data_IF_183467566450
#
_entry.id   IF_183467566450
#
_cell.length_a   1.000
_cell.length_b   1.000
_cell.length_c   1.000
_cell.angle_alpha   90.00
_cell.angle_beta   90.00
_cell.angle_gamma   90.00
#
_symmetry.space_group_name_H-M   'P 1'
#
loop_
_entity.id
_entity.type
_entity.pdbx_description
1 polymer ?
#
# COMPACT_ATOMS: atom_id res chain seq x y z
N UNK A 1 -12.22 29.17 31.85
CA UNK A 1 -11.48 28.91 30.84
C UNK A 1 -10.33 27.69 31.09
N UNK A 2 -10.13 26.48 30.97
CA UNK A 2 -9.20 24.97 31.29
C UNK A 2 -7.76 26.46 31.53
N UNK A 3 -7.83 26.72 30.56
CA UNK A 3 -6.36 27.86 30.38
C UNK A 3 -5.75 28.83 31.49
N UNK A 4 -6.94 29.10 32.30
CA UNK A 4 -6.57 30.34 33.63
C UNK A 4 -6.46 29.36 34.64
N UNK A 5 -6.70 27.99 34.45
CA UNK A 5 -6.02 27.24 36.06
C UNK A 5 -4.81 26.76 36.26
N UNK A 6 -4.20 26.76 34.89
CA UNK A 6 -2.93 26.10 34.57
C UNK A 6 -1.95 26.83 34.24
N UNK A 7 -1.07 26.93 35.69
CA UNK A 7 0.68 27.66 34.59
C UNK A 7 0.70 26.65 33.32
N UNK A 8 0.88 27.36 32.26
CA UNK A 8 0.97 26.55 31.04
C UNK A 8 2.48 26.01 30.70
N UNK A 9 3.25 26.31 31.53
CA UNK A 9 4.83 26.14 31.43
C UNK A 9 5.06 24.61 32.63
N UNK A 10 4.34 25.18 33.33
CA UNK A 10 4.43 23.67 34.52
C UNK A 10 3.82 22.37 33.98
N UNK A 11 2.53 22.88 33.51
CA UNK A 11 1.44 21.61 33.00
C UNK A 11 2.25 21.28 31.50
N UNK A 12 3.02 21.85 30.43
CA UNK A 12 3.51 21.03 29.94
C UNK A 12 4.46 20.27 29.80
N UNK A 13 5.22 20.98 31.05
CA UNK A 13 6.07 19.51 31.89
C UNK A 13 5.15 18.67 32.28
N UNK A 14 3.96 18.51 33.15
CA UNK A 14 3.55 17.32 33.55
C UNK A 14 3.16 16.46 32.65
N UNK A 15 2.53 17.27 31.61
CA UNK A 15 2.07 16.20 30.32
C UNK A 15 3.02 15.72 29.64
N UNK A 16 4.32 15.96 29.21
CA UNK A 16 5.33 15.46 28.77
C UNK A 16 6.20 14.66 29.66
N UNK A 17 5.91 14.49 30.65
CA UNK A 17 6.52 13.49 31.43
C UNK A 17 5.49 12.33 31.94
N UNK A 18 3.98 12.51 31.98
CA UNK A 18 3.10 11.59 31.79
C UNK A 18 3.19 10.69 30.27
N UNK A 19 3.46 11.92 29.12
CA UNK A 19 3.75 10.91 27.94
C UNK A 19 4.75 9.81 28.19
N UNK A 20 5.83 10.10 28.51
CA UNK A 20 6.99 9.40 28.49
C UNK A 20 6.70 8.19 29.89
N UNK A 21 6.27 7.91 30.69
CA UNK A 21 5.62 7.32 31.46
C UNK A 21 4.85 6.17 30.52
N UNK A 22 4.04 6.98 30.29
CA UNK A 22 2.94 5.56 29.55
C UNK A 22 3.82 5.25 28.20
N UNK A 23 4.63 6.01 27.68
CA UNK A 23 5.72 5.39 26.41
C UNK A 23 6.32 4.44 27.04
N UNK A 24 6.73 4.56 28.06
CA UNK A 24 8.03 3.51 28.61
C UNK A 24 7.03 2.30 29.29
N UNK A 25 6.35 2.54 29.51
CA UNK A 25 5.02 1.57 30.15
C UNK A 25 4.22 0.40 28.73
N UNK A 26 5.14 0.83 27.64
CA UNK A 26 4.21 0.21 26.32
C UNK A 26 3.01 0.50 25.78
N UNK A 27 2.35 1.66 26.94
CA UNK A 27 1.21 2.30 26.61
C UNK A 27 0.99 3.34 25.41
N UNK A 28 0.34 3.02 24.41
CA UNK A 28 0.03 3.89 22.85
C UNK A 28 -1.17 4.12 22.74
N UNK A 29 -1.34 5.30 22.34
CA UNK A 29 -3.47 5.60 22.48
C UNK A 29 -3.11 5.36 21.05
N UNK A 30 -4.32 4.82 20.96
CA UNK A 30 -5.31 4.31 19.44
C UNK A 30 -6.15 4.89 19.06
N UNK A 31 -7.01 5.28 17.65
CA UNK A 31 -7.65 6.00 17.74
C UNK A 31 -9.00 5.57 18.16
N UNK A 32 -9.24 4.01 18.41
CA UNK A 32 -10.47 3.45 19.02
C UNK A 32 -10.86 3.75 20.42
N UNK A 33 -9.29 4.16 20.81
CA UNK A 33 -9.58 4.49 22.54
C UNK A 33 -8.58 2.94 22.97
N UNK A 34 -7.87 3.18 23.98
CA UNK A 34 -7.68 2.17 24.40
C UNK A 34 -7.34 2.15 26.59
N UNK A 35 -8.51 1.26 26.67
CA UNK A 35 -8.56 1.41 27.95
C UNK A 35 -7.79 1.18 28.97
N UNK A 36 -6.83 0.64 28.90
CA UNK A 36 -5.53 0.35 29.72
C UNK A 36 -4.88 1.86 29.76
N UNK A 37 -4.71 2.70 28.68
CA UNK A 37 -4.01 3.72 28.34
C UNK A 37 -4.86 4.98 28.94
N UNK A 38 -6.15 4.55 28.70
CA UNK A 38 -7.26 5.89 29.18
C UNK A 38 -6.83 5.95 31.02
N UNK A 39 -7.42 4.61 31.64
CA UNK A 39 -7.04 4.43 32.76
C UNK A 39 -5.84 4.70 33.72
N UNK A 40 -4.56 4.26 32.63
CA UNK A 40 -3.15 4.92 33.22
C UNK A 40 -3.09 6.51 33.39
N UNK A 41 -3.53 6.49 32.14
CA UNK A 41 -3.60 7.87 31.91
C UNK A 41 -4.43 8.85 33.20
N UNK A 42 -5.19 8.30 33.55
CA UNK A 42 -6.38 9.00 34.21
C UNK A 42 -5.88 9.15 35.95
N UNK A 43 -4.82 8.01 36.29
CA UNK A 43 -4.37 7.72 37.36
C UNK A 43 -3.14 9.19 37.44
N UNK A 44 -2.65 9.07 36.41
CA UNK A 44 -0.91 9.60 36.38
C UNK A 44 -1.82 11.36 36.31
N UNK A 45 -2.62 11.44 35.88
CA UNK A 45 -3.55 13.19 36.26
C UNK A 45 -3.73 13.24 37.54
N UNK A 46 -4.08 12.53 38.12
CA UNK A 46 -4.75 12.43 39.42
C UNK A 46 -3.41 12.64 40.39
N UNK A 47 -2.51 11.84 40.10
CA UNK A 47 -1.02 11.44 40.75
C UNK A 47 -0.36 13.73 40.50
N UNK A 48 -0.96 14.08 39.56
CA UNK A 48 -0.60 15.02 39.16
C UNK A 48 -1.31 16.41 39.81
N UNK A 49 -2.25 16.03 40.64
CA UNK A 49 -3.25 16.96 41.29
C UNK A 49 -4.31 17.05 40.21
N UNK A 50 -4.49 16.83 39.01
CA UNK A 50 -6.15 17.45 38.41
C UNK A 50 -7.14 16.70 39.17
N UNK A 51 -8.09 18.36 39.37
CA UNK A 51 -9.37 17.16 40.00
C UNK A 51 -9.94 16.52 39.10
N UNK A 52 -10.96 15.14 39.90
CA UNK A 52 -11.38 14.48 38.95
C UNK A 52 -12.26 14.21 38.17
N UNK A 53 -13.25 15.84 39.28
CA UNK A 53 -14.41 16.19 38.12
C UNK A 53 -14.43 16.60 36.86
N UNK A 54 -13.10 17.02 36.33
CA UNK A 54 -12.55 17.25 35.22
C UNK A 54 -12.37 16.48 34.32
N UNK A 55 -11.81 15.04 34.48
CA UNK A 55 -10.95 14.25 34.02
C UNK A 55 -11.55 13.48 33.04
N UNK A 56 -12.90 13.78 32.83
CA UNK A 56 -13.76 12.87 31.49
C UNK A 56 -13.51 14.19 30.54
N UNK A 57 -13.54 14.96 31.27
CA UNK A 57 -14.01 16.57 30.01
C UNK A 57 -12.43 16.67 29.11
N UNK A 58 -11.15 16.72 30.38
CA UNK A 58 -9.89 17.12 29.52
C UNK A 58 -9.46 15.45 28.84
N UNK A 59 -9.76 13.64 29.23
CA UNK A 59 -9.96 12.75 28.24
C UNK A 59 -10.44 12.87 26.73
N UNK A 60 -11.68 13.16 27.07
CA UNK A 60 -12.91 13.45 25.63
C UNK A 60 -11.89 14.43 25.00
N UNK A 61 -11.78 15.51 25.19
CA UNK A 61 -11.43 16.79 25.01
C UNK A 61 -9.73 16.27 23.82
N UNK A 62 -8.88 15.47 24.66
CA UNK A 62 -7.75 15.33 24.17
C UNK A 62 -8.08 14.07 23.03
N UNK A 63 -8.83 13.14 23.32
CA UNK A 63 -9.09 12.46 22.49
C UNK A 63 -9.57 12.96 21.36
N UNK A 64 -10.84 13.57 21.24
CA UNK A 64 -11.49 14.51 20.13
C UNK A 64 -10.11 14.87 19.15
N UNK A 65 -8.94 15.99 20.04
CA UNK A 65 -8.06 16.87 19.34
C UNK A 65 -7.05 15.94 18.98
N UNK A 66 -7.15 14.83 19.62
CA UNK A 66 -5.55 14.06 18.87
C UNK A 66 -6.13 13.48 17.37
N UNK A 67 -7.27 12.83 17.61
CA UNK A 67 -7.96 12.55 16.45
C UNK A 67 -7.70 13.61 15.22
N UNK A 68 -8.54 14.78 15.46
CA UNK A 68 -8.84 16.22 14.43
C UNK A 68 -7.33 16.05 14.13
N UNK A 69 -6.01 16.42 14.79
CA UNK A 69 -4.92 16.41 14.21
C UNK A 69 -4.26 15.60 13.57
N UNK A 70 -4.57 13.53 14.07
CA UNK A 70 -4.06 13.25 12.88
C UNK A 70 -4.73 12.76 11.62
N UNK A 71 -6.14 13.50 11.70
CA UNK A 71 -6.38 13.43 10.40
C UNK A 71 -6.17 14.43 9.55
N UNK A 72 -5.71 15.47 9.98
CA UNK A 72 -5.17 16.26 8.97
C UNK A 72 -4.07 16.18 9.48
N UNK A 73 -2.97 15.55 9.63
CA UNK A 73 -1.41 15.09 9.78
C UNK A 73 -1.26 13.92 8.63
N UNK A 74 -2.52 12.75 8.74
CA UNK A 74 -2.85 12.16 7.54
C UNK A 74 -3.05 12.60 5.78
N UNK A 75 -4.20 13.70 6.26
CA UNK A 75 -4.19 14.41 4.76
C UNK A 75 -3.02 15.23 4.26
N UNK A 76 -1.87 15.95 5.25
CA UNK A 76 -1.21 15.82 5.03
C UNK A 76 0.14 15.32 4.21
N UNK A 77 0.43 14.65 4.93
CA UNK A 77 0.90 13.26 4.33
C UNK A 77 1.09 12.49 2.85
N UNK A 78 -0.79 12.24 2.80
CA UNK A 78 -1.56 11.90 1.53
C UNK A 78 -1.26 12.80 0.45
N UNK A 79 -1.18 14.07 0.60
CA UNK A 79 -1.29 15.29 -0.53
C UNK A 79 0.45 14.78 -0.68
N UNK A 80 1.49 15.32 0.34
CA UNK A 80 2.86 14.73 0.47
C UNK A 80 3.10 13.97 -0.80
N UNK A 81 2.57 12.77 -0.26
CA UNK A 81 3.03 11.61 -1.03
C UNK A 81 2.67 11.50 -2.56
N UNK A 82 1.47 12.19 -2.98
CA UNK A 82 0.67 12.28 -4.03
C UNK A 82 2.18 13.79 -4.90
N UNK A 83 1.65 14.46 -4.06
CA UNK A 83 3.38 15.39 -4.97
C UNK A 83 4.35 14.88 -5.28
N UNK A 84 5.13 14.12 -4.20
CA UNK A 84 6.33 13.50 -4.39
C UNK A 84 6.25 12.67 -5.81
N UNK A 85 5.33 11.70 -5.56
CA UNK A 85 5.41 10.40 -6.41
C UNK A 85 4.90 11.09 -8.19
N UNK A 86 4.74 12.44 -8.12
CA UNK A 86 4.26 13.13 -9.69
C UNK A 86 5.40 13.94 -10.07
N UNK A 87 6.10 14.87 -9.18
CA UNK A 87 7.27 15.75 -9.50
C UNK A 87 8.59 15.30 -9.09
N UNK A 88 9.09 14.07 -8.17
CA UNK A 88 10.04 13.84 -8.19
C UNK A 88 10.82 12.88 -9.66
N UNK A 89 12.07 12.84 -9.14
CA UNK A 89 12.84 11.92 -10.65
C UNK A 89 13.82 10.88 -9.81
N UNK A 90 13.19 9.76 -10.37
CA UNK A 90 14.06 8.29 -9.50
C UNK A 90 15.00 7.90 -10.18
N UNK A 91 15.24 9.34 -11.64
CA UNK A 91 16.44 8.70 -11.79
C UNK A 91 17.28 9.67 -12.55
N UNK A 92 18.32 10.26 -13.07
CA UNK A 92 18.59 11.20 -14.14
C UNK A 92 17.70 10.44 -15.44
N UNK A 93 17.67 12.00 -16.24
CA UNK A 93 16.74 11.52 -17.40
C UNK A 93 14.88 11.98 -17.09
N UNK A 94 14.50 12.47 -15.67
CA UNK A 94 13.44 12.64 -15.47
C UNK A 94 12.09 11.96 -15.45
N UNK A 95 12.56 10.38 -15.29
CA UNK A 95 11.65 9.59 -14.61
C UNK A 95 11.19 9.79 -13.69
N UNK A 96 10.02 9.95 -13.48
CA UNK A 96 8.95 9.87 -12.02
C UNK A 96 9.04 8.32 -11.80
N UNK A 97 8.58 7.86 -10.34
CA UNK A 97 9.01 7.00 -9.82
C UNK A 97 7.31 5.73 -9.91
N UNK A 98 7.72 5.04 -10.94
CA UNK A 98 6.11 4.25 -11.28
C UNK A 98 6.50 3.28 -9.98
N UNK A 99 4.80 3.79 -9.21
CA UNK A 99 4.51 3.24 -7.81
C UNK A 99 2.90 2.98 -8.12
N UNK A 100 2.75 1.76 -7.82
CA UNK A 100 1.32 1.54 -7.30
C UNK A 100 0.91 1.12 -5.80
N UNK A 101 -0.30 1.32 -5.46
CA UNK A 101 -0.68 0.69 -3.78
C UNK A 101 -1.91 0.18 -4.04
N UNK A 102 -2.10 -1.13 -3.08
CA UNK A 102 -3.31 -1.67 -3.01
C UNK A 102 -3.58 -1.19 -1.59
N UNK A 103 -5.03 -1.26 -1.59
CA UNK A 103 -5.98 -0.73 -0.44
C UNK A 103 -7.89 -1.26 -0.07
N UNK A 104 -8.39 -0.84 0.39
CA UNK A 104 -9.59 -1.21 0.54
C UNK A 104 -10.34 -1.90 1.69
N UNK A 105 -9.56 -3.15 2.19
CA UNK A 105 -9.84 -4.32 2.69
C UNK A 105 -9.57 -4.19 4.56
N UNK A 106 -8.61 -2.77 5.27
CA UNK A 106 -8.16 -2.38 6.26
C UNK A 106 -9.67 -1.88 6.84
N UNK A 107 -10.07 -2.33 8.06
CA UNK A 107 -11.31 -1.88 8.52
C UNK A 107 -11.02 -1.12 9.82
N UNK A 108 -9.81 -1.28 10.05
CA UNK A 108 -9.33 -0.32 11.45
C UNK A 108 -9.63 0.74 11.37
N UNK A 109 -9.69 1.79 12.29
CA UNK A 109 -10.04 3.14 12.24
C UNK A 109 -8.86 3.70 11.62
N UNK A 110 -7.86 3.53 12.28
CA UNK A 110 -6.80 4.19 11.37
C UNK A 110 -6.27 3.85 9.97
N UNK A 111 -7.09 2.30 9.27
CA UNK A 111 -6.40 2.16 8.31
C UNK A 111 -7.71 2.98 7.09
N UNK A 112 -8.53 3.21 8.00
CA UNK A 112 -9.92 3.59 6.94
C UNK A 112 -9.40 5.17 6.94
N UNK A 113 -8.58 5.65 8.35
CA UNK A 113 -8.54 7.17 7.62
C UNK A 113 -7.35 7.61 6.80
N UNK A 114 -6.50 6.52 7.21
CA UNK A 114 -5.76 6.65 5.70
C UNK A 114 -5.92 6.60 4.74
N UNK A 115 -7.09 5.51 3.86
CA UNK A 115 -7.97 5.89 2.90
C UNK A 115 -8.78 6.29 2.71
N UNK A 116 -9.51 7.17 3.39
CA UNK A 116 -9.89 8.28 3.42
C UNK A 116 -9.46 9.23 2.49
N UNK A 117 -7.82 9.61 3.38
CA UNK A 117 -7.16 10.65 3.45
C UNK A 117 -6.51 10.52 1.89
N UNK A 118 -6.11 9.02 1.60
CA UNK A 118 -5.80 9.60 0.02
C UNK A 118 -6.72 9.34 -0.95
N UNK A 119 -8.24 8.79 -0.91
CA UNK A 119 -8.87 9.33 -1.72
C UNK A 119 -9.05 10.75 -1.93
N UNK A 120 -9.74 11.30 -0.71
CA UNK A 120 -9.47 12.84 -0.68
C UNK A 120 -8.57 14.06 -1.16
N UNK A 121 -7.51 13.34 -1.37
CA UNK A 121 -6.21 14.04 -1.83
C UNK A 121 -6.29 13.70 -3.40
N UNK A 122 -6.54 12.06 -3.83
CA UNK A 122 -6.65 11.80 -5.21
C UNK A 122 -7.81 12.92 -5.93
N UNK A 123 -8.96 13.16 -5.18
CA UNK A 123 -10.02 14.30 -5.75
C UNK A 123 -9.67 15.49 -5.90
N UNK A 124 -9.19 16.22 -4.87
CA UNK A 124 -8.29 17.33 -4.68
C UNK A 124 -7.70 17.87 -5.88
N UNK A 125 -6.47 16.75 -6.07
CA UNK A 125 -5.69 16.57 -7.38
C UNK A 125 -4.14 17.18 -6.95
N UNK A 126 -3.38 17.75 -7.83
CA UNK A 126 -2.33 18.56 -7.85
C UNK A 126 -2.36 19.78 -7.90
N UNK A 127 -1.55 20.68 -7.69
CA UNK A 127 -1.39 22.00 -7.35
C UNK A 127 -2.84 22.85 -7.74
N UNK A 128 -2.59 22.52 -9.02
CA UNK A 128 -3.88 23.55 -9.81
C UNK A 128 -5.55 22.51 -9.63
N UNK A 129 -5.34 21.42 -9.48
CA UNK A 129 -6.35 20.60 -9.73
C UNK A 129 -6.05 19.56 -10.96
N UNK A 130 -4.99 19.18 -11.36
CA UNK A 130 -4.64 18.11 -12.05
C UNK A 130 -4.68 16.99 -11.10
N UNK A 131 -4.62 15.82 -12.37
CA UNK A 131 -5.19 14.16 -12.27
C UNK A 131 -3.42 14.05 -12.13
N UNK A 132 -3.17 13.46 -10.74
CA UNK A 132 -2.24 12.92 -10.47
C UNK A 132 -1.83 11.35 -11.23
N UNK A 133 -0.77 10.92 -11.86
CA UNK A 133 -0.37 9.68 -12.50
C UNK A 133 -0.13 8.95 -11.85
N UNK A 134 0.44 8.95 -10.73
CA UNK A 134 1.17 8.22 -9.31
C UNK A 134 0.75 8.46 -8.09
N UNK A 135 0.67 7.45 -7.15
CA UNK A 135 0.60 6.16 -7.51
C UNK A 135 -0.54 5.54 -8.42
N UNK A 136 -0.41 4.80 -9.14
CA UNK A 136 -1.68 3.48 -9.67
C UNK A 136 -1.99 2.88 -8.52
N UNK A 137 -3.62 3.62 -8.34
CA UNK A 137 -3.96 2.93 -6.96
C UNK A 137 -5.44 2.12 -7.87
N UNK A 138 -5.14 1.07 -6.53
CA UNK A 138 -6.01 0.11 -6.63
C UNK A 138 -7.11 -0.13 -5.48
N UNK A 139 -8.22 -0.32 -5.85
CA UNK A 139 -8.95 -0.58 -4.17
C UNK A 139 -9.60 -1.85 -4.80
N UNK A 140 -9.81 -2.42 -3.03
CA UNK A 140 -9.85 -3.71 -3.39
C UNK A 140 -11.34 -4.05 -3.06
N UNK A 141 -12.34 -4.95 -3.93
CA UNK A 141 -13.69 -5.15 -3.01
C UNK A 141 -14.01 -6.27 -2.82
N UNK A 142 -14.40 -6.32 -1.83
CA UNK A 142 -14.65 -7.80 -1.07
C UNK A 142 -16.14 -8.28 -0.33
N UNK A 143 -16.83 -8.39 -0.30
CA UNK A 143 -18.57 -9.06 0.17
C UNK A 143 -17.70 -9.39 1.61
N UNK A 144 -18.59 -8.42 2.62
CA UNK A 144 -18.42 -8.35 3.60
C UNK A 144 -17.11 -7.65 4.50
N UNK A 145 -16.67 -6.60 3.53
CA UNK A 145 -16.11 -5.80 3.87
C UNK A 145 -16.45 -4.18 3.34
N UNK A 146 -16.70 -4.15 1.70
CA UNK A 146 -16.92 -2.68 1.48
C UNK A 146 -17.71 -2.86 0.45
N UNK A 147 -18.60 -4.09 -0.06
CA UNK A 147 -19.12 -4.19 -1.15
C UNK A 147 -20.43 -4.08 -0.86
N UNK A 148 -21.65 -4.05 -0.10
CA UNK A 148 -22.30 -3.86 0.47
C UNK A 148 -23.17 -3.33 1.31
N UNK A 149 -24.18 -2.14 0.89
CA UNK A 149 -24.21 -1.23 2.22
C UNK A 149 -24.44 -1.58 3.67
N UNK A 150 -23.92 -1.68 4.57
CA UNK A 150 -23.99 -1.93 5.94
C UNK A 150 -22.66 -2.21 6.25
N UNK A 151 -21.97 -2.82 5.53
CA UNK A 151 -20.38 -3.37 5.56
C UNK A 151 -19.16 -2.40 5.84
N UNK A 152 -18.08 -2.69 6.82
CA UNK A 152 -17.69 -1.75 7.56
C UNK A 152 -16.96 -0.56 6.71
N UNK A 153 -16.52 -0.61 5.55
CA UNK A 153 -15.92 0.27 4.67
C UNK A 153 -16.82 0.53 3.21
N UNK A 154 -18.11 0.31 3.85
CA UNK A 154 -18.62 0.62 1.87
C UNK A 154 -19.41 1.97 1.84
N UNK A 155 -19.16 3.01 2.66
CA UNK A 155 -18.76 4.37 2.63
C UNK A 155 -17.55 4.54 2.18
N UNK A 156 -16.21 3.96 1.90
CA UNK A 156 -14.99 3.98 1.31
C UNK A 156 -15.07 3.14 0.16
N UNK A 157 -15.80 2.93 -0.32
CA UNK A 157 -15.93 2.27 -1.71
C UNK A 157 -17.17 3.66 -2.61
N UNK A 158 -17.86 3.68 -1.60
CA UNK A 158 -18.86 4.87 -2.46
C UNK A 158 -17.77 6.34 -2.44
N UNK A 159 -17.17 6.64 -1.36
CA UNK A 159 -16.16 7.84 -1.52
C UNK A 159 -15.35 6.71 -2.67
N UNK A 160 -14.65 6.03 -3.24
CA UNK A 160 -13.50 5.77 -4.28
C UNK A 160 -14.26 5.50 -5.66
N UNK A 161 -15.41 5.38 -5.40
CA UNK A 161 -16.31 5.37 -7.20
C UNK A 161 -16.81 6.86 -7.72
N UNK A 162 -17.12 7.89 -6.54
CA UNK A 162 -17.23 9.37 -6.98
C UNK A 162 -15.81 9.70 -7.36
N UNK A 163 -14.75 8.96 -6.60
CA UNK A 163 -13.28 9.64 -6.91
C UNK A 163 -13.11 9.37 -8.40
N UNK A 164 -13.06 8.00 -8.75
CA UNK A 164 -12.28 7.67 -9.78
C UNK A 164 -13.86 8.00 -10.84
N UNK A 165 -14.70 8.12 -10.67
CA UNK A 165 -15.43 9.07 -11.74
C UNK A 165 -15.16 10.68 -11.93
N UNK A 166 -14.22 10.98 -11.25
CA UNK A 166 -13.61 12.27 -11.08
C UNK A 166 -12.03 12.55 -12.03
N UNK A 167 -11.46 11.34 -11.61
CA UNK A 167 -10.36 11.40 -11.24
C UNK A 167 -9.12 10.30 -12.29
N UNK A 168 -10.58 8.97 -12.35
CA UNK A 168 -10.11 7.91 -13.49
C UNK A 168 -9.56 6.90 -12.77
N UNK A 169 -9.09 7.26 -11.27
CA UNK A 169 -8.35 6.36 -10.27
C UNK A 169 -9.18 6.71 -8.70
N UNK A 170 -9.34 5.52 -8.06
CA UNK A 170 -8.79 3.59 -8.11
C UNK A 170 -9.25 3.16 -9.33
N UNK A 171 -8.93 2.13 -9.65
CA UNK A 171 -9.25 1.02 -10.65
C UNK A 171 -10.08 0.11 -9.35
N UNK A 172 -10.26 -1.05 -9.60
CA UNK A 172 -11.10 -1.66 -8.88
C UNK A 172 -10.15 -3.43 -9.20
N UNK A 173 -10.49 -3.74 -7.93
CA UNK A 173 -9.68 -5.72 -7.77
C UNK A 173 -10.87 -5.72 -7.13
N UNK A 174 -11.72 -6.96 -7.68
CA UNK A 174 -13.01 -7.51 -7.23
C UNK A 174 -12.44 -8.96 -6.54
N UNK A 175 -12.20 -9.30 -5.01
CA UNK A 175 -11.68 -10.16 -4.63
C UNK A 175 -12.33 -11.43 -4.54
N UNK A 176 -13.41 -11.58 -4.51
CA UNK A 176 -14.69 -12.23 -5.05
C UNK A 176 -14.90 -13.04 -6.51
N UNK A 177 -14.18 -12.17 -7.13
CA UNK A 177 -14.40 -12.79 -8.61
C UNK A 177 -13.75 -14.47 -8.65
N UNK A 178 -14.44 -15.58 -9.10
CA UNK A 178 -13.79 -17.27 -9.08
C UNK A 178 -11.88 -16.77 -9.78
N UNK A 179 -12.06 -16.48 -10.82
CA UNK A 179 -10.33 -16.21 -11.00
C UNK A 179 -9.13 -16.03 -10.39
N UNK A 180 -9.80 -14.93 -9.07
CA UNK A 180 -9.15 -14.36 -8.33
C UNK A 180 -9.06 -15.58 -6.47
N UNK A 181 -10.34 -16.73 -6.49
CA UNK A 181 -10.30 -16.75 -5.39
C UNK A 181 -10.13 -18.04 -5.72
N UNK A 182 -9.21 -18.67 -6.99
CA UNK A 182 -8.79 -20.11 -7.18
C UNK A 182 -7.18 -19.93 -6.33
N UNK A 183 -6.66 -19.44 -5.84
CA UNK A 183 -5.78 -18.89 -4.91
C UNK A 183 -5.56 -18.45 -3.52
N UNK A 184 -7.06 -18.20 -3.17
CA UNK A 184 -7.16 -17.62 -1.79
C UNK A 184 -7.55 -18.60 -0.87
N UNK A 185 -6.66 -18.64 0.15
CA UNK A 185 -7.38 -19.39 1.37
C UNK A 185 -7.68 -18.53 2.43
N UNK A 186 -8.87 -19.30 3.00
CA UNK A 186 -9.58 -18.54 4.43
C UNK A 186 -8.60 -18.44 5.11
N UNK A 187 -8.28 -17.11 6.19
CA UNK A 187 -7.72 -17.43 7.25
C UNK A 187 -6.04 -16.58 6.79
N UNK A 188 -5.37 -16.42 5.66
CA UNK A 188 -4.46 -16.57 4.92
C UNK A 188 -5.17 -15.25 4.17
N UNK A 189 -4.56 -14.24 4.93
CA UNK A 189 -4.61 -13.02 4.22
C UNK A 189 -3.64 -12.69 2.85
N UNK A 190 -2.31 -13.10 3.24
CA UNK A 190 -1.25 -12.90 2.44
C UNK A 190 -1.54 -13.87 1.17
N UNK A 191 -2.34 -14.59 0.50
CA UNK A 191 -2.97 -14.88 -0.48
C UNK A 191 -3.81 -14.43 -1.16
N UNK A 192 -4.24 -13.36 -0.74
CA UNK A 192 -5.22 -12.07 -1.42
C UNK A 192 -4.55 -11.83 -2.74
N UNK A 193 -5.10 -11.83 -3.58
CA UNK A 193 -4.33 -11.77 -4.75
C UNK A 193 -4.01 -9.83 -4.74
N UNK A 194 -3.32 -8.93 -5.10
CA UNK A 194 -2.67 -7.94 -5.21
C UNK A 194 -2.30 -7.62 -6.27
N UNK A 195 -2.25 -6.25 -7.24
CA UNK A 195 -1.75 -6.06 -8.22
C UNK A 195 -0.78 -4.99 -8.35
N UNK A 196 0.21 -5.01 -8.87
CA UNK A 196 1.68 -4.85 -9.10
C UNK A 196 1.37 -3.99 -10.01
N UNK A 197 1.95 -2.60 -10.05
CA UNK A 197 1.87 -1.76 -11.56
C UNK A 197 0.43 -1.34 -11.66
N UNK A 198 0.11 -1.39 -12.98
CA UNK A 198 -1.18 -0.37 -13.17
C UNK A 198 -2.11 -2.29 -13.27
N UNK A 199 -1.45 -2.89 -14.26
CA UNK A 199 -2.37 -4.61 -13.83
C UNK A 199 -1.77 -6.08 -13.80
N UNK A 200 -0.57 -5.80 -13.92
CA UNK A 200 0.07 -7.30 -13.16
C UNK A 200 -0.43 -7.63 -12.00
N UNK A 201 -1.30 -8.90 -12.53
CA UNK A 201 -1.94 -9.68 -11.10
C UNK A 201 -0.55 -10.70 -10.25
N UNK A 202 -0.29 -10.05 -9.06
CA UNK A 202 0.39 -10.94 -8.52
C UNK A 202 -0.46 -12.21 -8.31
N UNK A 203 -0.12 -13.75 -8.23
CA UNK A 203 -0.99 -14.89 -8.18
C UNK A 203 0.35 -16.08 -8.20
N UNK A 204 -0.04 -17.11 -7.45
CA UNK A 204 0.76 -18.24 -7.50
C UNK A 204 2.07 -17.85 -7.74
N UNK A 205 2.45 -18.95 -6.98
CA UNK A 205 4.21 -18.98 -7.32
C UNK A 205 4.95 -20.09 -7.74
N UNK A 206 5.00 -20.08 -9.25
CA UNK A 206 5.30 -21.58 -9.97
C UNK A 206 6.70 -22.38 -9.62
N UNK A 207 7.21 -21.21 -8.48
CA UNK A 207 8.80 -22.27 -8.63
C UNK A 207 8.72 -22.29 -7.06
N UNK A 208 7.36 -21.91 -6.17
CA UNK A 208 7.28 -22.41 -4.98
C UNK A 208 5.54 -22.66 -4.81
N UNK A 209 4.83 -23.74 -5.42
CA UNK A 209 3.54 -23.77 -5.32
C UNK A 209 3.14 -23.91 -3.85
N UNK A 210 3.73 -24.36 -2.81
CA UNK A 210 3.28 -24.08 -1.20
C UNK A 210 3.09 -22.93 -0.60
N UNK A 211 3.87 -21.70 -1.49
CA UNK A 211 3.79 -21.05 -0.49
C UNK A 211 3.10 -19.88 -1.31
N UNK A 212 1.93 -19.84 -1.69
CA UNK A 212 1.31 -18.49 -2.43
C UNK A 212 1.25 -17.34 -1.76
N UNK A 213 2.49 -16.72 -1.62
CA UNK A 213 1.92 -15.40 -1.19
C UNK A 213 2.03 -13.90 -2.16
N UNK A 214 2.07 -12.94 -2.24
CA UNK A 214 1.93 -12.23 -3.12
C UNK A 214 2.41 -10.53 -2.40
N UNK A 215 3.51 -10.73 -1.44
CA UNK A 215 4.17 -10.21 -1.04
C UNK A 215 6.13 -10.09 -1.09
N UNK A 216 6.71 -9.32 -1.07
CA UNK A 216 8.17 -9.66 -1.21
C UNK A 216 9.03 -10.02 -2.95
N UNK A 217 7.99 -9.84 -3.98
CA UNK A 217 8.25 -10.53 -4.92
C UNK A 217 7.98 -9.44 -6.20
N UNK A 218 8.41 -9.50 -7.68
CA UNK A 218 8.56 -8.40 -8.48
C UNK A 218 8.34 -8.95 -10.12
N UNK A 219 7.79 -8.07 -10.94
CA UNK A 219 8.27 -8.40 -12.14
C UNK A 219 9.97 -8.07 -12.63
N UNK A 220 10.83 -9.12 -12.78
CA UNK A 220 11.87 -8.65 -12.96
C UNK A 220 12.40 -8.37 -14.60
N UNK A 221 11.36 -8.83 -15.93
CA UNK A 221 11.40 -8.34 -17.06
C UNK A 221 10.21 -8.27 -17.84
N UNK A 222 9.52 -7.32 -19.14
CA UNK A 222 8.33 -7.96 -19.86
C UNK A 222 9.27 -7.18 -21.07
N UNK A 223 8.06 -7.34 -22.02
CA UNK A 223 8.34 -8.10 -23.33
C UNK A 223 6.80 -7.42 -24.40
N UNK A 224 6.73 -6.38 -25.18
CA UNK A 224 5.15 -6.43 -25.29
C UNK A 224 5.16 -6.99 -27.19
N UNK A 225 4.04 -7.79 -27.55
CA UNK A 225 3.92 -8.15 -28.81
C UNK A 225 2.90 -6.97 -29.66
N UNK A 226 3.31 -6.23 -30.67
CA UNK A 226 2.52 -5.37 -31.54
C UNK A 226 1.44 -6.36 -32.12
N UNK A 227 0.24 -6.41 -31.15
CA UNK A 227 -0.49 -7.46 -31.92
C UNK A 227 -1.75 -6.34 -33.33
N UNK A 228 -1.34 -5.04 -33.48
CA UNK A 228 -2.20 -4.61 -34.56
C UNK A 228 -1.03 -4.79 -35.45
N UNK A 229 -0.02 -4.51 -35.42
CA UNK A 229 0.93 -4.82 -36.46
C UNK A 229 0.77 -6.09 -37.20
N UNK A 230 0.83 -7.27 -36.24
CA UNK A 230 0.80 -8.85 -37.26
C UNK A 230 -0.72 -8.36 -37.70
N UNK A 231 -1.96 -8.81 -37.11
CA UNK A 231 -3.09 -8.28 -37.84
C UNK A 231 -3.27 -8.00 -39.36
N UNK A 232 -2.26 -6.41 -39.48
CA UNK A 232 -2.29 -5.50 -40.45
C UNK A 232 -1.30 -6.47 -41.42
N UNK A 233 -0.39 -7.21 -41.12
CA UNK A 233 0.58 -7.79 -42.24
C UNK A 233 -0.39 -9.11 -42.49
N UNK A 234 -1.37 -9.77 -41.64
CA UNK A 234 -1.95 -11.54 -41.52
C UNK A 234 -2.90 -10.48 -43.21
N UNK A 235 -3.30 -9.42 -42.93
CA UNK A 235 -4.30 -9.11 -44.43
C UNK A 235 -5.70 -9.98 -44.14
N UNK A 236 -6.00 -10.01 -43.47
CA UNK A 236 -7.12 -11.45 -42.80
C UNK A 236 -6.72 -12.31 -42.98
N UNK A 237 -5.98 -13.11 -43.04
CA UNK A 237 -5.32 -14.68 -43.35
C UNK A 237 -4.97 -15.06 -41.31
N UNK A 238 -6.19 -15.57 -41.03
CA UNK A 238 -6.14 -15.74 -39.53
C UNK A 238 -5.13 -16.77 -39.42
N UNK A 239 -4.93 -17.71 -39.54
CA UNK A 239 -4.00 -18.65 -39.63
C UNK A 239 -2.93 -18.28 -39.68
N UNK A 240 -2.05 -17.58 -40.63
CA UNK A 240 -0.80 -16.57 -40.45
C UNK A 240 -0.87 -16.06 -39.78
N UNK A 241 -2.11 -15.27 -38.84
CA UNK A 241 -1.78 -14.15 -37.56
C UNK A 241 -1.45 -14.88 -36.79
N UNK A 242 -2.29 -16.28 -36.16
CA UNK A 242 -2.12 -17.28 -35.61
C UNK A 242 -0.50 -17.87 -35.52
N UNK A 243 0.27 -18.41 -36.80
CA UNK A 243 1.00 -18.76 -36.51
C UNK A 243 2.55 -17.91 -36.41
N UNK A 244 2.61 -16.58 -37.13
CA UNK A 244 3.30 -15.37 -36.74
C UNK A 244 3.25 -14.93 -34.98
N UNK A 245 2.01 -15.15 -34.36
CA UNK A 245 1.95 -14.50 -33.31
C UNK A 245 2.67 -15.96 -32.49
N UNK A 246 2.28 -17.00 -32.67
CA UNK A 246 3.35 -18.37 -31.95
C UNK A 246 4.44 -17.89 -32.40
N UNK A 247 5.08 -17.35 -33.38
CA UNK A 247 6.65 -17.73 -33.81
C UNK A 247 7.40 -16.15 -32.74
N UNK A 248 6.36 -15.41 -32.40
CA UNK A 248 6.81 -14.28 -31.73
C UNK A 248 6.63 -14.79 -30.27
N UNK A 249 5.69 -15.29 -29.91
CA UNK A 249 5.79 -15.96 -28.56
C UNK A 249 7.39 -16.62 -28.01
N UNK A 250 7.17 -17.23 -28.54
CA UNK A 250 8.62 -18.11 -29.02
C UNK A 250 9.99 -17.51 -28.66
N UNK A 251 10.34 -16.12 -29.55
CA UNK A 251 11.00 -15.32 -29.40
C UNK A 251 11.27 -14.60 -28.36
N UNK A 252 9.83 -14.16 -27.49
CA UNK A 252 9.93 -13.30 -26.70
C UNK A 252 10.19 -14.14 -25.56
N UNK A 253 10.01 -15.36 -25.12
CA UNK A 253 9.92 -16.25 -24.31
C UNK A 253 11.87 -16.53 -24.43
N UNK A 254 12.48 -17.11 -25.23
CA UNK A 254 13.93 -16.89 -25.44
C UNK A 254 14.70 -15.28 -24.51
N UNK A 255 13.63 -14.66 -25.20
CA UNK A 255 14.75 -13.22 -24.72
C UNK A 255 14.62 -12.92 -23.37
N UNK A 256 13.30 -13.18 -22.44
CA UNK A 256 12.70 -12.89 -21.08
C UNK A 256 13.99 -13.50 -20.32
N UNK A 257 14.25 -15.45 -21.11
CA UNK A 257 14.86 -16.10 -19.91
C UNK A 257 16.42 -16.03 -20.13
N UNK A 258 17.30 -15.16 -21.59
CA UNK A 258 18.10 -14.54 -21.24
C UNK A 258 18.22 -13.47 -20.41
N UNK A 259 17.40 -12.29 -20.38
CA UNK A 259 17.35 -11.53 -19.21
C UNK A 259 17.46 -11.90 -17.95
N UNK A 260 16.63 -12.92 -17.71
CA UNK A 260 16.87 -13.74 -16.56
C UNK A 260 17.91 -14.04 -15.90
N UNK A 261 18.57 -14.78 -17.14
CA UNK A 261 20.04 -15.93 -16.80
C UNK A 261 21.29 -14.32 -16.44
N UNK A 262 21.37 -13.44 -17.21
CA UNK A 262 21.80 -12.10 -16.88
C UNK A 262 21.80 -11.40 -15.41
N UNK A 263 20.37 -11.39 -14.83
CA UNK A 263 20.02 -11.09 -14.14
C UNK A 263 20.29 -11.95 -12.59
N UNK A 264 20.37 -12.71 -12.83
CA UNK A 264 20.27 -13.98 -11.72
C UNK A 264 21.78 -14.54 -11.68
N UNK A 265 22.71 -13.73 -12.11
CA UNK A 265 24.36 -13.91 -12.11
C UNK A 265 24.96 -12.53 -11.09
N UNK A 266 23.73 -11.71 -11.03
CA UNK A 266 24.27 -10.51 -10.30
C UNK A 266 24.01 -11.07 -8.70
N UNK A 267 24.75 -10.23 -7.80
CA UNK A 267 25.34 -10.25 -6.42
C UNK A 267 23.98 -9.28 -5.44
N UNK A 268 23.89 -10.03 -4.32
CA UNK A 268 23.19 -9.05 -3.26
C UNK A 268 23.78 -7.95 -3.33
N UNK A 269 24.73 -7.65 -3.64
CA UNK A 269 25.28 -6.12 -2.99
C UNK A 269 25.06 -5.20 -4.39
N UNK A 270 24.54 -6.05 -5.41
CA UNK A 270 24.23 -5.48 -6.47
C UNK A 270 22.54 -4.48 -6.70
N UNK A 271 21.99 -5.10 -5.79
CA UNK A 271 20.69 -4.87 -4.80
C UNK A 271 20.76 -4.22 -3.48
N UNK A 272 21.62 -3.53 -2.79
CA UNK A 272 21.28 -3.36 -2.13
C UNK A 272 20.37 -3.22 -1.03
N UNK A 273 19.24 -2.30 -1.37
CA UNK A 273 17.66 -2.45 -0.48
C UNK A 273 17.08 -3.62 -1.04
N UNK A 274 17.10 -3.84 -2.12
CA UNK A 274 16.16 -5.09 -2.66
C UNK A 274 16.04 -6.46 -1.78
N UNK A 275 17.47 -6.38 -1.99
CA UNK A 275 18.27 -8.18 -1.41
C UNK A 275 18.96 -7.81 -0.29
N UNK A 276 19.59 -6.81 -0.14
CA UNK A 276 20.30 -6.86 1.25
C UNK A 276 19.47 -6.21 2.30
N UNK A 277 18.40 -5.31 2.29
CA UNK A 277 17.42 -5.37 3.55
C UNK A 277 16.30 -6.12 3.52
N UNK A 278 16.39 -7.29 3.29
CA UNK A 278 15.13 -8.50 2.68
C UNK A 278 13.85 -7.94 2.73
N UNK A 279 13.85 -6.73 1.43
CA UNK A 279 13.05 -6.31 0.88
C UNK A 279 12.00 -8.33 -0.08
N UNK A 280 13.36 -8.61 -0.86
CA UNK A 280 12.33 -9.14 -1.95
C UNK A 280 12.71 -10.94 -0.83
N UNK A 281 11.77 -11.67 -1.21
CA UNK A 281 11.37 -13.26 -0.30
C UNK A 281 12.51 -14.12 -0.83
N UNK A 282 12.98 -14.27 0.63
CA UNK A 282 14.22 -14.95 1.05
C UNK A 282 15.58 -14.47 0.99
N UNK A 283 15.35 -12.91 0.74
CA UNK A 283 16.97 -12.60 0.53
C UNK A 283 17.72 -12.59 1.63
N UNK A 284 17.18 -12.75 3.02
CA UNK A 284 17.60 -12.74 4.04
C UNK A 284 18.42 -14.29 4.58
N UNK A 285 18.33 -14.85 3.44
CA UNK A 285 18.41 -16.41 3.67
C UNK A 285 20.58 -16.36 3.05
N UNK A 286 20.37 -14.84 2.12
CA UNK A 286 21.46 -15.28 1.02
C UNK A 286 22.48 -13.90 1.68
N UNK A 287 23.90 -14.44 1.14
CA UNK A 287 25.48 -13.24 2.32
C UNK A 287 25.17 -12.54 0.48
N UNK A 288 25.93 -11.07 1.16
CA UNK A 288 26.40 -10.32 0.66
C UNK A 288 26.96 -10.35 -1.34
N UNK A 289 27.50 -11.44 -1.47
CA UNK A 289 28.61 -11.92 -2.41
C UNK A 289 27.94 -13.27 -2.95
N UNK A 290 26.70 -13.83 -2.60
CA UNK A 290 25.87 -14.81 -3.22
C UNK A 290 25.20 -14.00 -4.76
N UNK A 291 25.44 -15.28 -5.29
CA UNK A 291 24.47 -14.96 -6.33
C UNK A 291 22.87 -14.76 -6.02
N UNK A 292 22.13 -13.94 -6.59
CA UNK A 292 20.47 -13.93 -6.45
C UNK A 292 19.85 -14.71 -6.91
N UNK A 293 19.93 -15.67 -7.91
CA UNK A 293 19.27 -16.66 -8.29
C UNK A 293 18.11 -17.69 -8.18
N UNK A 294 18.08 -17.99 -6.78
CA UNK A 294 17.83 -18.70 -5.96
C UNK A 294 16.66 -18.08 -5.88
N UNK A 295 16.43 -16.91 -5.15
CA UNK A 295 15.53 -16.15 -5.10
C UNK A 295 14.68 -15.37 -5.68
N UNK A 296 15.55 -14.92 -6.91
CA UNK A 296 14.95 -14.26 -8.06
C UNK A 296 13.76 -15.34 -8.79
N UNK A 297 14.01 -16.66 -9.00
CA UNK A 297 12.79 -17.61 -9.46
C UNK A 297 11.41 -17.29 -8.62
N UNK A 298 11.62 -16.51 -7.42
CA UNK A 298 10.40 -15.94 -6.75
C UNK A 298 9.29 -14.68 -8.01
N UNK A 299 10.67 -14.26 -8.64
CA UNK A 299 9.87 -12.99 -9.71
C UNK A 299 9.12 -13.22 -10.64
N UNK A 300 8.55 -12.35 -11.59
CA UNK A 300 7.86 -13.01 -12.81
C UNK A 300 8.02 -12.46 -13.93
N UNK A 301 8.37 -13.17 -15.19
CA UNK A 301 8.64 -12.77 -16.50
C UNK A 301 7.04 -12.22 -17.09
N UNK A 302 6.85 -11.04 -18.16
CA UNK A 302 5.87 -10.20 -18.23
C UNK A 302 5.69 -10.45 -19.93
N UNK A 303 4.95 -10.66 -20.68
CA UNK A 303 4.56 -10.68 -22.18
C UNK A 303 3.10 -10.02 -22.11
#
# INVERSE_FOLDING_TARGET
>A
SLIEVMDCAAHAKKTKEIFQTLTAENLIPTLDGSQAYTDRERALLIEAGVPEEILDKIQSFSAKKATEETDKATYQAMEALLHNLNTMHSRAGAQTPFSSINYGMDTSTEGRMVMKNMLLVTEAGLGNGETAIFPIQIFRVKDGVNFNPGEPNYDLFKLSCRVSAKRLFPNFSFQDAPFNLQYYKEGHPETEIAYMGCRTRVIGNVNDPEREITYGRGNLSFTSINLPRIAILANKNIDWFFSELDRKIDLVVEQLLERFEIQAKKKVHNYPFLMGEGVWIDSEKLNYDDEVREVLKHGTLSV
#
